data_IF_785124329470
#
_entry.id   IF_785124329470
#
_cell.length_a   1.000
_cell.length_b   1.000
_cell.length_c   1.000
_cell.angle_alpha   90.00
_cell.angle_beta   90.00
_cell.angle_gamma   90.00
#
_symmetry.space_group_name_H-M   'P 1'
#
loop_
_entity.id
_entity.type
_entity.pdbx_description
1 polymer ?
#
# COMPACT_ATOMS: atom_id res chain seq x y z
N UNK A 1 -31.32 -20.54 25.87
CA UNK A 1 -32.84 -20.07 25.53
C UNK A 1 -33.11 -18.62 26.38
N UNK A 2 -33.51 -19.34 28.25
CA UNK A 2 -33.80 -18.62 28.77
C UNK A 2 -33.23 -16.96 29.38
N UNK A 3 -31.70 -17.58 29.33
CA UNK A 3 -30.82 -17.11 29.65
C UNK A 3 -30.51 -15.49 28.06
N UNK A 4 -31.01 -16.02 27.22
CA UNK A 4 -31.08 -15.22 25.59
C UNK A 4 -32.38 -14.59 26.17
N UNK A 5 -33.42 -14.92 26.05
CA UNK A 5 -34.80 -13.98 26.58
C UNK A 5 -34.49 -13.15 27.85
N UNK A 6 -33.51 -13.71 28.34
CA UNK A 6 -33.46 -12.23 29.74
C UNK A 6 -32.74 -10.85 29.34
N UNK A 7 -31.72 -11.14 28.55
CA UNK A 7 -30.97 -10.23 27.72
C UNK A 7 -31.38 -9.37 26.90
N UNK A 8 -32.45 -10.50 25.87
CA UNK A 8 -33.12 -9.66 24.92
C UNK A 8 -34.03 -8.82 25.36
N UNK A 9 -35.27 -8.76 26.63
CA UNK A 9 -35.64 -8.42 27.49
C UNK A 9 -34.73 -7.12 27.85
N UNK A 10 -33.88 -6.82 28.41
CA UNK A 10 -32.90 -6.45 29.36
C UNK A 10 -32.62 -5.28 28.03
N UNK A 11 -32.10 -5.90 26.68
CA UNK A 11 -31.78 -5.07 25.41
C UNK A 11 -33.17 -3.93 25.61
N UNK A 12 -34.24 -4.64 25.31
CA UNK A 12 -35.60 -3.96 24.59
C UNK A 12 -35.82 -3.04 25.78
N UNK A 13 -35.67 -2.92 26.81
CA UNK A 13 -35.93 -2.35 27.99
C UNK A 13 -35.10 -1.48 27.83
N UNK A 14 -33.80 -1.32 27.45
CA UNK A 14 -33.33 0.00 27.60
C UNK A 14 -33.17 0.51 26.00
N UNK A 15 -33.25 0.22 25.26
CA UNK A 15 -34.03 0.78 23.62
C UNK A 15 -34.89 1.69 24.05
N UNK A 16 -35.89 1.16 24.36
CA UNK A 16 -37.56 1.77 25.01
C UNK A 16 -36.99 2.83 26.19
N UNK A 17 -36.20 2.83 26.91
CA UNK A 17 -35.66 4.00 27.94
C UNK A 17 -34.99 5.07 26.68
N UNK A 18 -34.31 5.07 25.90
CA UNK A 18 -33.24 5.43 25.08
C UNK A 18 -34.08 6.17 24.07
N UNK A 19 -35.25 5.80 23.36
CA UNK A 19 -36.25 6.27 22.65
C UNK A 19 -37.31 7.05 23.45
N UNK A 20 -37.62 6.98 25.01
CA UNK A 20 -38.54 7.84 25.60
C UNK A 20 -37.68 8.75 26.24
N UNK A 21 -36.13 9.05 25.85
CA UNK A 21 -35.81 10.34 26.35
C UNK A 21 -35.18 11.19 24.96
N UNK A 22 -35.32 10.42 24.19
CA UNK A 22 -35.20 11.05 22.59
C UNK A 22 -36.38 11.64 22.35
N UNK A 23 -38.17 11.22 22.45
CA UNK A 23 -38.94 11.77 22.23
C UNK A 23 -39.25 13.05 23.29
N UNK A 24 -38.97 12.76 24.32
CA UNK A 24 -38.61 14.18 25.72
C UNK A 24 -37.69 15.06 25.02
N UNK A 25 -37.01 14.97 24.33
CA UNK A 25 -35.76 15.90 23.50
C UNK A 25 -36.60 16.73 22.52
N UNK A 26 -37.16 16.19 21.53
CA UNK A 26 -38.09 16.47 20.24
C UNK A 26 -39.18 17.17 20.78
N UNK A 27 -40.10 16.77 22.11
CA UNK A 27 -40.88 17.63 22.26
C UNK A 27 -40.70 19.13 22.74
N UNK A 28 -39.58 19.22 23.90
CA UNK A 28 -38.89 20.31 24.24
C UNK A 28 -38.30 20.73 23.20
N UNK A 29 -37.37 20.22 22.16
CA UNK A 29 -36.83 21.26 21.34
C UNK A 29 -38.33 22.14 20.61
N UNK A 30 -39.46 21.24 20.15
CA UNK A 30 -40.30 21.70 19.82
C UNK A 30 -41.22 22.79 20.43
N UNK A 31 -40.87 22.99 21.53
CA UNK A 31 -41.77 23.58 22.34
C UNK A 31 -40.99 25.16 22.74
N UNK A 32 -39.46 25.04 22.73
CA UNK A 32 -38.83 26.02 22.52
C UNK A 32 -39.02 26.53 20.71
N UNK A 33 -38.80 26.01 20.22
CA UNK A 33 -39.38 26.51 18.50
C UNK A 33 -40.85 27.49 18.83
N UNK A 34 -41.90 26.88 18.92
CA UNK A 34 -43.10 27.44 19.00
C UNK A 34 -43.30 28.67 20.01
N UNK A 35 -42.52 28.80 21.13
CA UNK A 35 -42.37 29.82 21.94
C UNK A 35 -41.75 31.10 21.43
N UNK A 36 -40.90 30.94 20.79
CA UNK A 36 -40.51 32.02 20.11
C UNK A 36 -39.24 32.53 21.03
N UNK A 37 -39.63 32.61 22.59
CA UNK A 37 -38.53 33.31 23.27
C UNK A 37 -37.15 32.54 23.65
N UNK A 38 -36.29 32.88 22.88
CA UNK A 38 -34.69 32.07 23.08
C UNK A 38 -34.63 32.83 24.07
N UNK A 39 -34.55 32.29 25.71
CA UNK A 39 -33.60 33.20 26.95
C UNK A 39 -32.62 33.05 26.80
N UNK A 40 -31.68 34.30 26.22
CA UNK A 40 -30.64 34.34 27.01
C UNK A 40 -30.24 34.50 28.17
N UNK A 41 -29.51 33.27 28.99
CA UNK A 41 -29.59 33.25 30.30
C UNK A 41 -28.98 32.03 30.59
N UNK A 42 -27.91 31.92 31.04
CA UNK A 42 -26.86 31.01 32.00
C UNK A 42 -27.10 29.21 31.76
N UNK A 43 -27.59 28.58 30.84
CA UNK A 43 -27.75 27.43 30.60
C UNK A 43 -27.92 27.17 29.21
N UNK A 44 -27.69 28.06 28.31
CA UNK A 44 -28.29 28.10 26.83
C UNK A 44 -27.58 27.29 26.21
N UNK A 45 -28.97 26.03 25.88
CA UNK A 45 -29.13 25.35 24.37
C UNK A 45 -29.56 26.12 23.84
N UNK A 46 -27.89 26.18 23.18
CA UNK A 46 -27.13 27.46 21.87
C UNK A 46 -27.80 26.32 21.21
N UNK A 47 -29.34 26.19 20.42
CA UNK A 47 -29.67 25.35 19.26
C UNK A 47 -28.90 25.39 18.30
N UNK A 48 -27.95 24.91 17.45
CA UNK A 48 -27.68 25.36 16.49
C UNK A 48 -28.55 25.32 15.50
N UNK A 49 -28.47 26.18 14.30
CA UNK A 49 -28.88 26.35 13.28
C UNK A 49 -29.25 25.32 12.66
N UNK A 50 -30.73 24.69 12.30
CA UNK A 50 -31.51 23.67 11.57
C UNK A 50 -30.40 23.22 10.37
N UNK A 51 -30.20 24.54 9.33
CA UNK A 51 -29.50 24.31 8.41
C UNK A 51 -27.99 23.70 8.28
N UNK A 52 -27.61 24.00 9.60
CA UNK A 52 -26.21 23.58 9.59
C UNK A 52 -25.75 22.55 8.93
N UNK A 53 -24.49 22.47 7.69
CA UNK A 53 -24.55 21.20 7.14
C UNK A 53 -23.14 21.08 6.85
N UNK A 54 -22.24 20.45 7.52
CA UNK A 54 -20.96 19.81 6.44
C UNK A 54 -20.65 19.69 5.37
N UNK A 55 -19.82 20.29 5.29
CA UNK A 55 -18.78 19.82 3.54
C UNK A 55 -17.42 19.75 4.09
N UNK A 56 -16.66 17.79 3.44
CA UNK A 56 -16.11 17.71 3.30
C UNK A 56 -15.48 17.87 1.83
N UNK A 57 -14.05 18.52 2.17
CA UNK A 57 -13.54 18.71 0.74
C UNK A 57 -11.66 18.23 1.00
N UNK A 58 -11.06 17.48 -0.31
CA UNK A 58 -9.63 17.11 -0.54
C UNK A 58 -8.66 18.17 -0.45
N UNK A 59 -8.14 18.77 0.15
CA UNK A 59 -6.61 19.85 -0.18
C UNK A 59 -5.54 18.99 0.14
N UNK A 60 -4.94 19.48 -0.82
CA UNK A 60 -3.58 19.33 -1.21
C UNK A 60 -2.53 20.18 -0.35
N UNK A 61 -1.53 19.54 0.62
CA UNK A 61 -0.77 20.42 0.95
C UNK A 61 0.55 19.82 0.69
N UNK A 62 1.32 20.74 -0.30
CA UNK A 62 2.36 20.01 -0.93
C UNK A 62 3.72 20.43 0.04
N UNK A 63 3.48 21.17 1.31
CA UNK A 63 4.67 21.70 2.12
C UNK A 63 4.80 20.52 3.33
N UNK A 64 3.62 19.82 3.41
CA UNK A 64 3.70 18.91 4.47
C UNK A 64 3.82 17.27 3.93
N UNK A 65 3.61 16.96 2.38
CA UNK A 65 3.72 16.33 1.52
C UNK A 65 2.41 15.28 1.71
N UNK A 66 1.40 15.59 2.68
CA UNK A 66 0.29 15.42 2.91
C UNK A 66 -1.31 15.53 1.80
N UNK A 67 -1.78 14.57 2.03
CA UNK A 67 -3.50 15.27 1.46
C UNK A 67 -4.75 15.99 2.93
N UNK A 68 -4.84 16.97 2.80
CA UNK A 68 -5.82 17.75 4.17
C UNK A 68 -6.89 17.18 3.46
N UNK A 69 -7.95 16.76 4.95
CA UNK A 69 -9.21 16.54 4.92
C UNK A 69 -9.63 17.70 5.48
N UNK A 70 -10.22 18.98 4.66
CA UNK A 70 -10.61 19.81 4.85
C UNK A 70 -12.21 19.84 5.20
N UNK A 71 -12.56 20.28 6.33
CA UNK A 71 -14.15 20.17 6.52
C UNK A 71 -14.19 21.57 7.15
N UNK A 72 -15.46 21.76 6.60
CA UNK A 72 -15.75 22.89 6.75
C UNK A 72 -17.22 23.52 7.45
N UNK A 73 -17.91 23.98 8.21
CA UNK A 73 -19.24 23.97 8.30
C UNK A 73 -19.90 25.33 7.60
N UNK A 74 -21.16 25.43 7.38
CA UNK A 74 -21.50 26.38 6.17
C UNK A 74 -21.88 27.69 6.91
N UNK A 75 -22.04 27.32 8.48
CA UNK A 75 -22.66 28.67 9.11
C UNK A 75 -21.57 29.35 10.05
N UNK A 76 -22.15 30.17 11.20
CA UNK A 76 -20.71 30.44 12.06
C UNK A 76 -20.96 29.39 13.16
N UNK A 77 -21.05 28.53 13.08
CA UNK A 77 -20.30 27.21 13.81
C UNK A 77 -18.93 26.71 13.85
N UNK A 78 -18.25 26.07 14.88
CA UNK A 78 -16.63 26.03 14.88
C UNK A 78 -16.82 24.50 15.55
N UNK A 79 -15.95 23.94 14.39
CA UNK A 79 -15.21 22.33 14.98
C UNK A 79 -14.24 22.50 15.86
N UNK A 80 -15.01 21.62 17.00
CA UNK A 80 -14.34 21.71 18.41
C UNK A 80 -13.35 20.06 17.99
N UNK A 81 -13.96 19.24 17.55
CA UNK A 81 -13.07 17.86 17.11
C UNK A 81 -13.41 16.81 15.80
N UNK A 82 -12.51 16.08 15.51
CA UNK A 82 -12.91 15.01 14.78
C UNK A 82 -12.43 14.26 14.72
N UNK A 83 -12.75 12.72 15.05
CA UNK A 83 -12.97 11.34 15.03
C UNK A 83 -12.64 11.02 13.83
N UNK A 84 -11.78 10.44 12.91
CA UNK A 84 -12.09 9.46 11.55
C UNK A 84 -11.41 8.14 11.95
N UNK A 85 -12.64 7.62 11.86
CA UNK A 85 -11.97 6.26 11.37
C UNK A 85 -12.12 5.84 9.72
N UNK A 86 -10.87 4.98 10.07
CA UNK A 86 -10.55 3.97 8.63
C UNK A 86 -9.67 3.04 9.12
N UNK A 87 -9.89 1.75 8.36
CA UNK A 87 -9.09 0.84 8.35
C UNK A 87 -7.70 1.31 7.07
N UNK A 88 -6.55 0.61 8.08
CA UNK A 88 -5.25 0.75 6.90
C UNK A 88 -4.92 2.26 6.69
N UNK A 89 -5.39 3.30 7.19
CA UNK A 89 -4.88 4.56 7.09
C UNK A 89 -3.74 5.06 8.21
N UNK A 90 -4.78 4.65 9.35
CA UNK A 90 -3.60 5.25 10.83
C UNK A 90 -2.89 3.90 11.76
N UNK A 91 -1.88 4.47 12.63
CA UNK A 91 -1.16 3.37 13.17
C UNK A 91 -2.26 2.42 14.13
N UNK A 92 -3.63 3.06 13.82
CA UNK A 92 -4.47 2.42 15.06
C UNK A 92 -6.05 2.57 14.31
N UNK A 93 -6.68 2.03 14.74
CA UNK A 93 -8.76 2.48 14.18
C UNK A 93 -9.70 3.67 14.03
N UNK A 94 -8.57 4.60 14.66
CA UNK A 94 -9.05 6.02 15.08
C UNK A 94 -7.78 7.03 15.01
N UNK A 95 -8.58 8.33 13.87
CA UNK A 95 -7.48 9.68 14.41
C UNK A 95 -8.52 10.69 15.24
N UNK A 96 -8.26 10.87 16.17
CA UNK A 96 -8.66 11.87 17.01
C UNK A 96 -7.98 13.17 16.53
N UNK A 97 -8.39 14.46 16.04
CA UNK A 97 -7.84 15.64 16.15
C UNK A 97 -9.28 17.04 16.75
N UNK A 98 -8.24 17.53 17.85
CA UNK A 98 -8.74 18.54 18.34
C UNK A 98 -8.15 19.95 18.39
N UNK A 99 -8.55 20.83 17.34
CA UNK A 99 -8.23 21.95 17.09
C UNK A 99 -7.39 23.09 18.30
N UNK A 100 -6.64 23.26 18.74
CA UNK A 100 -5.92 24.59 19.81
C UNK A 100 -6.87 25.92 19.24
N UNK A 101 -7.20 25.77 18.19
CA UNK A 101 -7.85 27.13 17.49
C UNK A 101 -9.35 26.30 17.43
N UNK A 102 -10.32 27.23 17.66
CA UNK A 102 -11.76 27.28 17.16
C UNK A 102 -12.12 27.78 15.74
N UNK A 103 -11.86 27.40 14.61
CA UNK A 103 -11.86 27.37 13.66
C UNK A 103 -13.21 26.63 12.73
N UNK A 104 -13.76 27.29 11.75
CA UNK A 104 -14.93 26.71 10.91
C UNK A 104 -14.55 25.65 10.31
N UNK A 105 -13.15 26.15 9.65
CA UNK A 105 -12.36 25.53 8.72
C UNK A 105 -11.32 24.68 9.26
N UNK A 106 -11.38 23.24 9.42
CA UNK A 106 -10.40 22.34 10.32
C UNK A 106 -9.78 21.59 8.90
N UNK A 107 -8.53 21.28 8.98
CA UNK A 107 -7.83 20.94 8.06
C UNK A 107 -6.91 19.66 8.93
N UNK A 108 -7.36 18.34 8.49
CA UNK A 108 -6.58 16.96 9.05
C UNK A 108 -5.39 16.71 8.00
N UNK A 109 -4.13 16.75 8.19
CA UNK A 109 -3.51 15.77 7.46
C UNK A 109 -3.81 14.42 7.28
N UNK A 110 -3.17 13.73 5.93
CA UNK A 110 -4.00 11.78 6.37
C UNK A 110 -2.59 11.71 5.00
N UNK A 111 -1.65 11.00 5.14
CA UNK A 111 -0.59 10.14 4.59
C UNK A 111 -0.51 8.59 3.96
N UNK A 112 -1.38 8.54 3.77
CA UNK A 112 -1.47 6.98 3.35
C UNK A 112 -0.36 6.35 3.20
N UNK A 113 -0.02 5.04 3.55
CA UNK A 113 1.72 4.30 3.22
C UNK A 113 1.05 3.75 2.05
N UNK A 114 0.29 2.94 1.80
CA UNK A 114 -0.45 2.22 0.45
C UNK A 114 -1.03 2.87 -0.43
N UNK A 115 -1.63 2.86 -1.48
CA UNK A 115 -2.61 3.25 -2.72
C UNK A 115 -3.15 2.53 -2.74
N UNK A 116 -4.68 3.01 -1.50
CA UNK A 116 -6.11 1.49 -1.37
C UNK A 116 -6.94 2.81 -1.26
N UNK A 117 -8.08 2.53 -1.50
CA UNK A 117 -9.18 3.25 -1.72
C UNK A 117 -9.80 2.54 -0.28
N UNK A 118 -10.03 3.79 0.84
CA UNK A 118 -10.69 3.66 1.83
C UNK A 118 -11.60 4.36 2.01
N UNK A 119 -12.76 3.64 2.87
CA UNK A 119 -13.81 4.45 3.76
C UNK A 119 -13.29 4.86 4.91
N UNK A 120 -13.99 6.22 5.01
CA UNK A 120 -13.88 6.91 5.89
C UNK A 120 -14.98 7.35 7.06
N UNK A 121 -14.88 7.47 8.37
CA UNK A 121 -15.90 7.60 8.80
C UNK A 121 -15.74 8.54 9.91
N UNK A 122 -16.41 9.42 9.45
CA UNK A 122 -16.17 10.76 10.35
C UNK A 122 -16.88 11.56 11.13
N UNK A 123 -16.96 11.37 12.77
CA UNK A 123 -17.64 11.83 13.73
C UNK A 123 -16.69 12.90 13.86
N UNK A 124 -17.78 14.27 13.30
CA UNK A 124 -17.45 15.66 13.47
C UNK A 124 -18.11 16.39 14.52
N UNK A 125 -17.30 17.05 16.34
CA UNK A 125 -18.03 17.78 16.56
C UNK A 125 -18.35 19.31 16.61
N UNK A 126 -19.91 19.79 16.42
CA UNK A 126 -19.99 20.77 15.91
C UNK A 126 -20.39 21.83 17.00
N UNK A 127 -20.03 22.69 17.40
CA UNK A 127 -20.63 23.67 18.20
C UNK A 127 -20.27 25.06 18.18
N UNK A 128 -20.87 26.26 18.99
CA UNK A 128 -20.82 27.28 19.41
C UNK A 128 -19.66 27.42 20.24
N UNK A 129 -18.84 28.95 19.64
CA UNK A 129 -17.55 29.10 20.46
C UNK A 129 -17.55 28.98 22.24
N UNK A 130 -18.85 28.51 22.85
CA UNK A 130 -19.13 29.07 24.16
C UNK A 130 -19.55 28.10 24.39
N UNK A 131 -20.56 27.01 23.75
CA UNK A 131 -21.15 25.63 24.04
C UNK A 131 -20.55 25.04 24.83
N UNK A 132 -20.99 24.40 25.90
CA UNK A 132 -20.70 23.22 26.52
C UNK A 132 -21.02 21.94 25.76
N UNK A 133 -22.15 21.69 25.01
CA UNK A 133 -22.93 20.84 24.37
C UNK A 133 -22.13 20.67 22.53
N UNK A 134 -22.42 19.96 22.19
CA UNK A 134 -21.85 19.82 20.57
C UNK A 134 -23.27 18.33 20.16
N UNK A 135 -23.02 18.98 18.90
CA UNK A 135 -23.78 17.88 17.96
C UNK A 135 -22.97 16.77 17.49
N UNK A 136 -23.10 15.83 17.12
CA UNK A 136 -22.01 14.82 16.81
C UNK A 136 -22.77 15.06 15.41
N UNK A 137 -21.76 15.12 14.26
CA UNK A 137 -22.31 14.77 12.79
C UNK A 137 -21.76 13.20 12.81
N UNK A 138 -22.49 12.41 12.12
CA UNK A 138 -21.83 11.57 11.45
C UNK A 138 -21.70 11.70 9.72
N UNK A 139 -20.53 11.19 9.16
CA UNK A 139 -20.44 11.31 7.53
C UNK A 139 -19.54 9.90 7.30
N UNK A 140 -20.12 9.42 5.73
CA UNK A 140 -18.98 8.74 5.46
C UNK A 140 -18.69 9.08 4.07
N UNK A 141 -17.26 9.49 4.26
CA UNK A 141 -16.52 10.22 3.11
C UNK A 141 -15.15 9.15 2.29
N UNK A 142 -15.35 8.89 1.33
CA UNK A 142 -14.46 7.59 0.43
C UNK A 142 -13.07 8.86 0.05
N UNK A 143 -12.26 7.76 0.03
CA UNK A 143 -10.96 8.13 -0.21
C UNK A 143 -10.17 7.66 -1.58
N UNK A 144 -10.43 8.15 -2.61
CA UNK A 144 -9.47 7.45 -3.50
C UNK A 144 -8.54 6.87 -3.48
N UNK A 145 -7.76 6.04 -4.58
CA UNK A 145 -6.80 5.13 -4.05
C UNK A 145 -5.84 5.82 -4.32
N UNK A 146 -6.01 6.66 -5.33
CA UNK A 146 -4.87 7.56 -5.95
C UNK A 146 -4.76 8.58 -5.34
N UNK A 147 -4.99 9.00 -4.18
CA UNK A 147 -5.29 10.23 -3.12
C UNK A 147 -4.15 11.15 -3.26
N UNK A 148 -2.88 11.00 -2.91
CA UNK A 148 -1.75 10.91 -3.19
C UNK A 148 -1.08 11.85 -4.25
N UNK A 149 -1.61 11.69 -5.34
CA UNK A 149 -0.63 12.29 -6.90
C UNK A 149 -1.75 13.41 -7.11
N UNK A 150 -0.97 14.30 -7.57
CA UNK A 150 -1.67 15.80 -7.33
C UNK A 150 -1.37 16.23 -8.54
N UNK A 151 -2.08 16.76 -9.03
CA UNK A 151 -2.34 17.04 -10.67
C UNK A 151 -0.98 18.03 -10.88
N UNK A 152 -0.08 17.79 -11.80
CA UNK A 152 0.86 19.42 -11.97
C UNK A 152 0.15 20.10 -12.87
N UNK A 153 0.33 21.65 -12.92
CA UNK A 153 -0.23 22.17 -13.90
C UNK A 153 0.35 22.35 -15.59
N UNK A 154 -0.37 22.56 -16.67
CA UNK A 154 0.29 22.00 -18.20
C UNK A 154 1.45 23.26 -18.49
N UNK A 155 1.78 24.18 -17.42
CA UNK A 155 3.34 24.72 -17.93
C UNK A 155 4.29 24.27 -17.25
N UNK A 156 4.62 23.65 -16.04
CA UNK A 156 5.37 22.65 -15.21
C UNK A 156 6.47 21.62 -16.23
N UNK A 157 7.68 22.33 -16.78
CA UNK A 157 8.41 21.74 -17.55
C UNK A 157 9.27 20.67 -16.44
N UNK A 158 8.38 20.01 -16.31
CA UNK A 158 8.90 18.65 -15.39
C UNK A 158 9.30 17.28 -16.57
N UNK A 159 10.28 16.89 -16.49
CA UNK A 159 10.94 15.88 -17.60
C UNK A 159 10.49 14.60 -17.73
N UNK A 160 9.95 14.13 -18.97
CA UNK A 160 8.90 13.13 -18.98
C UNK A 160 10.38 11.36 -18.19
N UNK A 161 10.03 10.78 -17.48
CA UNK A 161 10.64 9.69 -17.13
C UNK A 161 11.07 8.57 -18.27
N UNK A 162 11.73 8.33 -18.09
CA UNK A 162 12.71 7.50 -18.74
C UNK A 162 11.78 6.26 -19.27
N UNK A 163 10.75 5.38 -17.87
CA UNK A 163 10.01 4.59 -18.06
C UNK A 163 8.54 4.62 -18.68
N UNK A 164 8.22 3.83 -19.28
CA UNK A 164 6.89 3.72 -20.18
C UNK A 164 6.08 2.28 -19.78
N UNK A 165 4.74 2.50 -19.82
CA UNK A 165 3.54 0.79 -20.32
C UNK A 165 2.90 1.67 -21.16
N UNK A 166 3.10 0.97 -21.98
CA UNK A 166 1.91 1.12 -23.49
C UNK A 166 1.10 0.21 -23.59
N UNK A 167 -0.27 0.64 -23.99
CA UNK A 167 -1.42 -0.60 -24.24
C UNK A 167 -2.24 -0.16 -25.25
N UNK A 168 -2.71 -0.96 -25.81
CA UNK A 168 -4.12 -0.51 -26.94
C UNK A 168 -5.66 -0.86 -26.25
N UNK A 169 -6.32 0.44 -26.03
CA UNK A 169 -7.33 -0.06 -25.54
C UNK A 169 -8.96 0.83 -26.24
N UNK A 170 -9.36 -0.40 -27.07
CA UNK A 170 -10.15 0.68 -27.94
C UNK A 170 -11.12 1.33 -27.62
N UNK A 171 -11.65 2.50 -27.95
CA UNK A 171 -12.96 3.41 -27.82
C UNK A 171 -13.59 3.27 -26.46
N UNK A 172 -13.09 3.65 -25.20
CA UNK A 172 -12.73 3.92 -24.44
C UNK A 172 -12.16 5.25 -23.37
N UNK A 173 -12.02 6.13 -23.89
CA UNK A 173 -11.05 7.08 -23.59
C UNK A 173 -11.63 8.30 -22.90
N UNK A 174 -13.13 8.01 -23.22
CA UNK A 174 -14.42 8.36 -21.66
C UNK A 174 -14.30 8.13 -20.52
N UNK A 175 -14.16 6.62 -21.10
CA UNK A 175 -13.96 5.30 -19.68
C UNK A 175 -13.07 6.49 -19.11
N UNK A 176 -11.73 6.29 -19.31
CA UNK A 176 -10.63 6.92 -18.92
C UNK A 176 -10.77 8.08 -17.94
N UNK A 177 -11.53 8.87 -18.67
CA UNK A 177 -11.86 10.19 -17.78
C UNK A 177 -12.35 9.88 -16.67
N UNK A 178 -13.30 8.94 -17.19
CA UNK A 178 -14.15 9.04 -15.64
C UNK A 178 -13.34 8.26 -14.36
N UNK A 179 -12.69 7.24 -15.11
CA UNK A 179 -11.56 6.31 -14.15
C UNK A 179 -10.47 7.10 -13.65
N UNK A 180 -10.06 8.26 -14.01
CA UNK A 180 -9.24 9.14 -13.32
C UNK A 180 -9.86 9.97 -12.34
N UNK A 181 -11.59 10.73 -13.04
CA UNK A 181 -11.92 11.35 -11.87
C UNK A 181 -12.41 10.75 -10.40
N UNK A 182 -12.35 9.29 -10.74
CA UNK A 182 -13.11 8.29 -9.87
C UNK A 182 -11.75 7.99 -8.60
N UNK A 183 -10.64 7.56 -9.10
CA UNK A 183 -9.37 6.58 -8.65
C UNK A 183 -8.38 8.19 -8.09
N UNK A 184 -8.47 9.52 -8.99
CA UNK A 184 -7.85 10.17 -8.85
C UNK A 184 -8.83 11.77 -8.00
N UNK A 185 -7.80 12.48 -6.99
CA UNK A 185 -8.72 13.47 -6.67
C UNK A 185 -8.69 14.93 -7.83
N UNK A 186 -9.09 14.42 -8.82
CA UNK A 186 -9.53 15.59 -10.02
C UNK A 186 -10.74 15.76 -10.21
N UNK A 187 -11.44 16.96 -11.09
CA UNK A 187 -12.45 17.37 -11.54
C UNK A 187 -11.96 17.28 -13.27
N UNK A 188 -11.25 16.43 -14.07
CA UNK A 188 -10.89 16.02 -15.20
C UNK A 188 -11.95 16.52 -16.38
N UNK A 189 -12.37 17.88 -16.89
CA UNK A 189 -13.47 17.65 -17.67
C UNK A 189 -12.99 17.86 -18.78
N UNK A 190 -13.07 16.63 -19.47
CA UNK A 190 -12.30 16.52 -20.98
C UNK A 190 -13.12 17.42 -22.07
N UNK A 191 -11.80 18.78 -22.73
CA UNK A 191 -12.48 19.36 -23.77
C UNK A 191 -12.37 18.82 -25.43
N UNK A 192 -11.40 17.71 -25.20
CA UNK A 192 -11.54 17.26 -26.47
C UNK A 192 -12.03 16.04 -26.26
N UNK A 193 -12.91 14.51 -27.00
CA UNK A 193 -13.00 13.05 -26.49
C UNK A 193 -11.52 12.07 -27.19
N UNK A 194 -10.33 12.67 -28.04
CA UNK A 194 -10.06 11.93 -28.94
C UNK A 194 -8.46 11.81 -27.96
N UNK A 195 -7.82 12.78 -27.11
CA UNK A 195 -6.61 12.71 -26.41
C UNK A 195 -7.01 13.74 -24.94
N UNK A 196 -6.43 12.42 -24.09
CA UNK A 196 -6.21 13.25 -22.68
C UNK A 196 -4.87 12.86 -22.42
N UNK A 197 -4.55 14.43 -21.71
CA UNK A 197 -3.01 14.46 -21.14
C UNK A 197 -3.04 14.83 -20.08
N UNK A 198 -2.83 14.24 -18.87
CA UNK A 198 -2.49 14.56 -17.35
C UNK A 198 -1.34 13.99 -16.82
N UNK A 199 -0.97 15.30 -16.41
CA UNK A 199 0.68 15.03 -15.43
C UNK A 199 0.29 14.91 -13.66
N UNK A 200 0.92 14.36 -13.06
CA UNK A 200 0.53 14.19 -11.72
C UNK A 200 2.26 14.02 -10.85
N UNK A 201 1.94 14.66 -10.10
CA UNK A 201 3.57 14.00 -8.86
C UNK A 201 2.67 13.62 -7.66
N UNK A 202 3.52 12.69 -7.29
CA UNK A 202 3.59 12.36 -6.46
C UNK A 202 4.33 12.35 -5.21
N UNK A 203 3.09 12.70 -3.83
CA UNK A 203 3.24 13.17 -2.60
C UNK A 203 4.47 13.05 -1.98
N UNK A 204 4.66 11.40 -2.10
CA UNK A 204 5.25 10.74 -1.53
C UNK A 204 6.76 10.74 -1.62
N UNK A 205 7.32 10.53 -2.94
CA UNK A 205 8.52 10.40 -3.72
C UNK A 205 8.71 11.30 -4.16
N UNK A 206 7.43 12.81 -4.36
CA UNK A 206 8.10 13.51 -5.45
C UNK A 206 8.22 12.75 -6.92
N UNK A 207 7.93 12.02 -7.42
CA UNK A 207 7.77 11.65 -8.59
C UNK A 207 7.09 11.94 -9.64
N UNK A 208 7.54 12.53 -10.81
CA UNK A 208 6.38 12.19 -11.93
C UNK A 208 5.41 11.30 -12.55
N UNK A 209 4.08 11.33 -12.61
CA UNK A 209 3.37 10.35 -13.13
C UNK A 209 2.98 11.04 -14.41
N UNK A 210 3.21 10.37 -15.62
CA UNK A 210 1.95 11.00 -16.99
C UNK A 210 1.52 9.85 -17.86
N UNK A 211 -0.05 10.22 -18.00
CA UNK A 211 -0.94 9.71 -18.58
C UNK A 211 -1.49 10.19 -19.77
N UNK A 212 -0.97 9.43 -20.73
CA UNK A 212 -1.87 10.03 -22.26
C UNK A 212 -2.08 9.13 -22.76
N UNK A 213 -3.29 9.41 -23.38
CA UNK A 213 -4.41 8.75 -24.05
C UNK A 213 -4.04 9.74 -25.79
N UNK A 214 -3.69 8.81 -26.44
CA UNK A 214 -4.23 8.69 -28.12
C UNK A 214 -4.63 8.24 -29.18
N UNK A 215 -6.19 8.51 -28.77
CA UNK A 215 -7.11 7.56 -29.23
C UNK A 215 -7.47 6.14 -28.71
N UNK A 216 -6.25 5.32 -29.36
CA UNK A 216 -6.50 3.87 -29.00
C UNK A 216 -5.28 3.36 -28.01
N UNK A 217 -4.07 4.27 -28.10
CA UNK A 217 -2.91 3.75 -27.30
C UNK A 217 -3.30 4.73 -26.49
N UNK A 218 -2.99 3.65 -24.68
CA UNK A 218 -2.41 4.40 -23.54
C UNK A 218 -1.07 4.27 -23.09
N UNK A 219 -0.59 5.25 -22.87
CA UNK A 219 0.66 5.07 -22.48
C UNK A 219 1.11 5.72 -20.85
N UNK A 220 1.58 5.26 -19.91
CA UNK A 220 1.26 5.65 -18.93
C UNK A 220 2.98 5.67 -18.40
N UNK A 221 3.46 6.80 -17.82
CA UNK A 221 4.84 7.00 -18.34
C UNK A 221 5.37 7.08 -16.61
N UNK A 222 5.84 6.42 -15.56
CA UNK A 222 6.48 6.62 -14.17
C UNK A 222 7.53 5.45 -14.18
N UNK A 223 8.21 5.78 -13.54
CA UNK A 223 9.68 5.09 -13.49
C UNK A 223 9.71 4.08 -12.20
N UNK A 224 8.54 4.51 -11.35
CA UNK A 224 7.87 2.90 -10.30
C UNK A 224 6.96 2.23 -11.01
N UNK A 225 7.94 1.04 -11.69
CA UNK A 225 6.98 -0.23 -12.03
C UNK A 225 5.81 -0.62 -10.95
N UNK A 226 5.92 -0.55 -9.88
CA UNK A 226 4.42 -1.36 -9.31
C UNK A 226 3.65 -0.61 -9.00
N UNK A 227 3.99 0.94 -9.15
CA UNK A 227 2.91 1.85 -9.64
C UNK A 227 1.92 1.94 -11.00
N UNK A 228 2.66 1.72 -12.13
CA UNK A 228 2.58 1.35 -13.25
C UNK A 228 1.54 -0.06 -13.12
N UNK A 229 2.18 -1.03 -12.42
CA UNK A 229 0.95 -2.08 -12.63
C UNK A 229 -0.16 -1.96 -11.38
N UNK A 230 -0.43 -1.24 -10.71
CA UNK A 230 -1.59 -0.94 -9.69
C UNK A 230 -2.74 0.03 -11.05
N UNK A 231 -2.14 1.03 -11.69
CA UNK A 231 -2.77 1.81 -12.39
C UNK A 231 -3.57 0.86 -13.30
N UNK A 232 -2.86 0.16 -14.12
CA UNK A 232 -3.25 -0.73 -15.37
C UNK A 232 -4.45 -1.88 -14.73
N UNK A 233 -3.79 -2.50 -13.79
CA UNK A 233 -4.75 -3.62 -13.11
C UNK A 233 -6.08 -2.47 -12.57
N UNK A 234 -6.04 -1.32 -11.88
CA UNK A 234 -7.34 -0.29 -11.40
C UNK A 234 -8.27 0.00 -12.65
N UNK A 235 -7.26 0.39 -13.40
CA UNK A 235 -8.32 0.93 -14.57
C UNK A 235 -8.60 -0.66 -15.63
N UNK A 236 -8.41 -1.58 -15.47
CA UNK A 236 -8.96 -3.14 -16.22
C UNK A 236 -10.12 -3.27 -15.33
N UNK A 237 -10.07 -3.08 -14.18
CA UNK A 237 -11.09 -3.09 -13.12
C UNK A 237 -12.10 -2.44 -13.37
N UNK A 238 -12.38 -1.16 -13.03
CA UNK A 238 -13.22 0.27 -13.47
C UNK A 238 -13.79 -0.57 -15.19
N UNK A 239 -12.69 -0.60 -15.94
CA UNK A 239 -13.73 -0.86 -17.36
C UNK A 239 -13.93 -2.51 -17.65
N UNK A 240 -13.99 -3.35 -16.65
CA UNK A 240 -14.27 -4.49 -17.02
C UNK A 240 -13.52 -5.43 -17.82
N UNK A 241 -12.97 -5.06 -18.32
CA UNK A 241 -11.12 -5.35 -19.74
C UNK A 241 -10.89 -7.08 -18.83
N UNK A 242 -11.24 -8.12 -19.47
CA UNK A 242 -10.57 -9.44 -19.49
C UNK A 242 -8.97 -9.61 -19.47
N UNK A 243 -8.72 -8.73 -20.59
CA UNK A 243 -7.37 -9.12 -20.84
C UNK A 243 -6.89 -7.51 -21.42
N UNK A 244 -5.63 -7.61 -21.09
CA UNK A 244 -4.59 -6.72 -21.65
C UNK A 244 -3.43 -6.79 -22.10
N UNK A 245 -2.83 -7.23 -23.18
CA UNK A 245 -1.54 -6.97 -23.37
C UNK A 245 -0.84 -5.52 -23.12
N UNK A 246 0.20 -5.45 -22.58
CA UNK A 246 1.08 -3.99 -22.23
C UNK A 246 2.35 -4.66 -23.03
N UNK A 247 2.96 -3.76 -23.39
CA UNK A 247 4.38 -3.37 -23.78
C UNK A 247 5.44 -2.31 -22.99
N UNK A 248 6.27 -2.45 -21.96
CA UNK A 248 6.58 -2.45 -20.82
C UNK A 248 7.82 -1.97 -21.14
N UNK A 249 8.75 -0.43 -20.92
CA UNK A 249 9.87 -0.66 -21.02
C UNK A 249 10.51 0.32 -20.09
N UNK A 250 11.33 -0.01 -18.63
CA UNK A 250 11.82 0.09 -17.40
C UNK A 250 13.31 -0.16 -17.24
N UNK A 251 14.06 0.68 -17.77
CA UNK A 251 15.49 0.54 -18.11
C UNK A 251 16.39 0.18 -16.64
N UNK A 252 15.77 0.94 -15.57
CA UNK A 252 16.48 1.16 -14.37
C UNK A 252 16.25 0.15 -13.55
N UNK A 253 14.92 -0.31 -13.74
CA UNK A 253 14.23 -1.68 -12.96
C UNK A 253 14.91 -2.83 -13.45
N UNK A 254 15.46 -2.99 -15.03
CA UNK A 254 15.70 -4.01 -15.65
C UNK A 254 17.20 -3.95 -15.30
N UNK A 255 18.09 -3.39 -15.38
CA UNK A 255 19.18 -3.07 -14.72
C UNK A 255 19.72 -3.42 -13.35
N UNK A 256 18.59 -3.15 -12.27
CA UNK A 256 18.84 -3.98 -10.92
C UNK A 256 18.48 -4.90 -11.17
N UNK A 257 17.72 -6.01 -11.88
CA UNK A 257 17.13 -7.22 -12.36
C UNK A 257 18.53 -8.19 -12.59
N UNK A 258 19.24 -7.46 -13.36
CA UNK A 258 20.51 -7.71 -13.59
C UNK A 258 21.33 -8.47 -13.26
N UNK A 259 21.52 -7.46 -11.90
CA UNK A 259 22.36 -7.22 -11.05
C UNK A 259 21.97 -8.46 -10.04
N UNK A 260 20.63 -8.36 -9.89
CA UNK A 260 20.02 -9.49 -8.70
C UNK A 260 20.82 -11.12 -9.51
N UNK A 261 19.89 -10.80 -10.68
CA UNK A 261 20.59 -12.24 -11.26
C UNK A 261 22.13 -13.04 -11.41
N UNK A 262 23.03 -11.48 -11.14
CA UNK A 262 24.29 -12.04 -11.20
C UNK A 262 24.43 -12.27 -9.38
N UNK A 263 24.08 -11.67 -8.85
CA UNK A 263 24.02 -12.39 -7.46
C UNK A 263 23.57 -13.64 -7.15
N UNK A 264 22.98 -14.14 -7.83
CA UNK A 264 21.72 -15.55 -7.62
C UNK A 264 23.08 -16.49 -8.02
N UNK A 265 23.93 -16.06 -9.18
CA UNK A 265 24.68 -17.33 -9.86
C UNK A 265 25.88 -16.98 -9.13
N UNK A 266 26.07 -16.11 -8.61
CA UNK A 266 27.80 -16.25 -7.67
C UNK A 266 27.19 -16.63 -6.25
N UNK A 267 25.84 -16.64 -5.47
CA UNK A 267 25.67 -17.29 -4.54
C UNK A 267 25.55 -18.55 -5.25
N UNK A 268 25.07 -19.23 -5.96
CA UNK A 268 24.68 -20.42 -6.33
C UNK A 268 26.71 -21.05 -6.49
N UNK A 269 27.57 -20.45 -7.25
CA UNK A 269 29.03 -20.92 -7.34
C UNK A 269 29.24 -21.24 -5.92
N UNK A 270 29.22 -20.09 -4.77
CA UNK A 270 29.94 -20.22 -3.67
C UNK A 270 29.38 -21.09 -3.04
N UNK A 271 27.83 -21.80 -2.85
CA UNK A 271 27.21 -22.85 -2.37
C UNK A 271 27.87 -24.53 -2.86
N UNK A 272 28.19 -24.17 -4.20
CA UNK A 272 28.53 -25.72 -4.44
C UNK A 272 30.17 -25.28 -3.96
N UNK A 273 31.09 -24.41 -4.13
CA UNK A 273 32.54 -24.38 -3.39
C UNK A 273 32.68 -24.98 -2.21
N UNK A 274 31.58 -24.14 -1.55
CA UNK A 274 31.60 -24.44 -0.08
C UNK A 274 30.74 -26.37 0.18
N UNK A 275 29.64 -26.27 -0.01
CA UNK A 275 29.67 -27.85 -0.24
C UNK A 275 30.68 -29.12 -0.51
N UNK A 276 31.58 -28.50 -1.28
CA UNK A 276 32.32 -29.85 -1.69
C UNK A 276 33.47 -29.86 -0.28
N UNK A 277 33.99 -28.41 0.18
CA UNK A 277 34.75 -27.95 1.46
C UNK A 277 34.34 -28.64 2.93
N UNK A 278 33.33 -28.67 3.02
CA UNK A 278 32.40 -29.31 4.30
C UNK A 278 32.16 -30.61 3.42
N UNK A 279 32.30 -31.66 2.72
CA UNK A 279 32.33 -32.82 2.61
C UNK A 279 33.93 -33.13 2.52
N UNK A 280 34.74 -32.54 2.05
CA UNK A 280 36.12 -32.69 2.26
C UNK A 280 36.50 -32.82 3.89
N UNK A 281 36.07 -32.10 4.62
CA UNK A 281 36.12 -31.73 6.17
C UNK A 281 35.06 -33.14 6.72
N UNK A 282 34.16 -33.24 6.47
CA UNK A 282 33.12 -34.48 7.34
C UNK A 282 33.84 -35.65 6.77
N UNK A 283 34.61 -35.84 5.59
CA UNK A 283 35.41 -37.21 5.61
C UNK A 283 36.87 -37.10 6.46
N UNK A 284 37.60 -36.11 6.24
CA UNK A 284 38.62 -35.84 7.44
C UNK A 284 38.37 -36.71 8.90
N UNK A 285 36.94 -35.92 9.58
CA UNK A 285 36.54 -36.03 10.79
C UNK A 285 35.82 -37.59 10.78
N UNK A 286 35.45 -38.07 9.71
CA UNK A 286 35.36 -39.55 10.02
C UNK A 286 36.63 -40.31 10.10
N UNK A 287 37.63 -40.23 9.21
CA UNK A 287 38.81 -40.99 8.88
C UNK A 287 39.50 -40.93 10.79
N UNK A 288 39.63 -39.64 11.30
CA UNK A 288 40.00 -38.96 12.57
C UNK A 288 39.20 -40.20 13.58
N UNK A 289 38.04 -39.84 13.23
CA UNK A 289 37.40 -40.64 14.89
C UNK A 289 37.83 -42.16 14.26
N UNK A 290 38.07 -42.83 13.44
CA UNK A 290 38.17 -44.42 13.61
C UNK A 290 39.53 -44.72 13.74
N UNK A 291 40.41 -43.49 13.84
CA UNK A 291 41.91 -43.59 14.28
C UNK A 291 42.29 -43.10 15.83
N UNK A 292 41.50 -42.78 15.82
CA UNK A 292 41.17 -42.14 17.80
C UNK A 292 40.76 -43.46 18.17
N UNK A 293 40.01 -44.16 17.47
CA UNK A 293 39.32 -45.61 18.41
C UNK A 293 40.27 -46.50 17.87
N UNK A 294 41.19 -46.37 17.27
CA UNK A 294 41.88 -47.68 16.99
C UNK A 294 43.12 -47.36 18.06
N UNK A 295 43.41 -45.73 18.42
CA UNK A 295 44.70 -45.77 19.34
C UNK A 295 44.01 -46.18 20.89
N UNK A 296 42.89 -45.87 20.94
CA UNK A 296 42.06 -45.94 22.15
C UNK A 296 42.24 -47.79 22.76
N UNK A 297 41.46 -48.46 21.70
CA UNK A 297 41.55 -49.95 21.33
C UNK A 297 43.37 -50.45 21.92
N UNK A 298 44.18 -49.83 21.34
CA UNK A 298 45.34 -50.42 21.74
C UNK A 298 46.38 -49.32 22.84
N UNK A 299 45.70 -48.90 23.48
CA UNK A 299 46.40 -48.08 24.80
C UNK A 299 47.19 -47.34 24.50
N UNK A 300 47.45 -46.45 22.96
CA UNK A 300 48.34 -45.22 23.30
C UNK A 300 47.48 -43.71 23.16
N UNK A 301 47.71 -43.53 24.47
CA UNK A 301 47.16 -42.27 25.07
C UNK A 301 47.88 -41.19 24.52
N UNK A 302 48.94 -40.81 23.74
CA UNK A 302 49.40 -39.86 23.08
C UNK A 302 49.51 -39.55 21.77
N UNK A 303 48.91 -40.68 21.00
CA UNK A 303 48.30 -40.75 19.73
C UNK A 303 46.95 -40.36 20.02
N UNK A 304 46.47 -40.89 20.68
CA UNK A 304 44.89 -40.53 21.22
C UNK A 304 44.38 -39.08 21.80
N UNK A 305 45.59 -38.27 22.27
CA UNK A 305 45.00 -36.91 22.81
C UNK A 305 45.34 -36.41 21.10
N UNK A 306 46.31 -36.61 20.57
CA UNK A 306 47.09 -35.83 18.86
C UNK A 306 45.71 -36.10 18.41
N UNK A 307 45.17 -36.95 18.14
CA UNK A 307 43.57 -37.25 17.02
C UNK A 307 42.63 -36.37 17.85
N UNK A 308 42.69 -36.13 18.78
CA UNK A 308 41.81 -35.46 19.33
C UNK A 308 41.50 -33.90 18.80
N UNK A 309 43.19 -33.48 19.37
CA UNK A 309 43.60 -32.41 18.96
C UNK A 309 42.75 -31.71 17.55
N UNK A 310 43.33 -32.58 16.66
CA UNK A 310 43.16 -32.39 15.57
C UNK A 310 41.58 -32.23 14.99
N UNK A 311 40.67 -33.09 15.78
CA UNK A 311 39.15 -33.25 15.29
C UNK A 311 38.66 -32.13 16.47
N UNK A 312 39.35 -31.36 17.43
CA UNK A 312 38.31 -30.25 17.80
C UNK A 312 39.01 -29.31 16.64
N UNK A 313 40.05 -29.21 16.07
CA UNK A 313 40.73 -27.85 15.52
C UNK A 313 39.60 -28.44 13.78
N UNK A 314 39.43 -29.60 13.48
CA UNK A 314 38.22 -29.28 12.04
C UNK A 314 36.86 -29.45 12.49
N UNK A 315 37.09 -29.92 14.10
CA UNK A 315 34.96 -29.18 14.72
C UNK A 315 34.84 -27.94 14.29
N UNK A 316 36.02 -27.36 14.95
CA UNK A 316 35.86 -25.32 14.97
C UNK A 316 36.05 -25.00 13.20
N UNK A 317 36.59 -25.78 12.18
CA UNK A 317 36.39 -25.12 10.94
C UNK A 317 35.04 -25.44 10.52
N UNK A 318 34.18 -26.54 11.05
CA UNK A 318 33.21 -26.94 10.43
C UNK A 318 32.04 -26.04 10.77
N UNK A 319 32.15 -26.09 12.16
CA UNK A 319 31.44 -24.58 12.58
C UNK A 319 31.38 -23.62 11.86
N UNK A 320 32.84 -22.55 11.83
CA UNK A 320 32.62 -21.37 10.37
C UNK A 320 32.56 -21.77 9.50
N UNK A 321 32.26 -22.65 8.82
CA UNK A 321 32.04 -23.22 7.24
C UNK A 321 30.21 -23.52 7.42
N UNK A 322 29.94 -23.64 8.49
CA UNK A 322 28.92 -23.84 8.37
C UNK A 322 27.70 -22.47 8.81
N UNK A 323 28.54 -21.64 9.59
CA UNK A 323 28.08 -20.13 10.03
C UNK A 323 28.20 -19.38 8.40
N UNK A 324 29.36 -19.95 7.50
CA UNK A 324 29.21 -19.28 5.92
C UNK A 324 28.40 -19.43 5.19
N UNK A 325 28.23 -21.56 5.14
CA UNK A 325 26.70 -21.52 4.53
C UNK A 325 25.52 -20.64 5.05
N UNK A 326 25.71 -20.56 6.04
CA UNK A 326 24.02 -20.20 6.70
C UNK A 326 24.01 -18.69 6.10
N UNK A 327 25.18 -17.87 6.02
CA UNK A 327 25.13 -16.67 5.83
C UNK A 327 24.66 -16.45 3.66
N UNK A 328 25.46 -17.21 2.94
CA UNK A 328 25.33 -17.11 2.31
C UNK A 328 23.99 -18.27 1.51
N UNK A 329 23.45 -19.03 2.43
CA UNK A 329 21.94 -19.39 1.80
C UNK A 329 20.97 -17.91 2.46
N UNK A 330 20.65 -17.96 3.20
CA UNK A 330 20.36 -16.50 3.45
C UNK A 330 20.19 -14.76 2.56
N UNK A 331 21.53 -14.57 1.93
CA UNK A 331 21.64 -13.74 1.12
C UNK A 331 20.94 -14.43 -0.43
N UNK A 332 21.12 -15.74 -0.82
CA UNK A 332 20.74 -16.58 -2.02
C UNK A 332 18.87 -16.01 -1.56
N UNK A 333 18.14 -16.68 -0.37
CA UNK A 333 16.76 -16.86 -0.57
C UNK A 333 16.01 -15.21 -0.61
N UNK A 334 17.22 -14.27 -0.22
CA UNK A 334 17.08 -12.87 -0.15
C UNK A 334 16.98 -12.16 -1.82
N UNK A 335 17.90 -13.02 -2.37
CA UNK A 335 18.40 -12.80 -3.67
C UNK A 335 16.85 -13.06 -4.51
N UNK A 336 16.66 -14.85 -4.36
CA UNK A 336 15.57 -15.73 -5.05
C UNK A 336 14.29 -14.68 -5.30
N UNK A 337 13.83 -14.08 -3.61
CA UNK A 337 12.79 -13.50 -3.37
C UNK A 337 12.38 -12.23 -4.45
N UNK A 338 13.69 -11.41 -3.78
CA UNK A 338 13.44 -10.24 -5.32
C UNK A 338 13.52 -10.67 -7.04
N UNK A 339 14.34 -11.82 -7.06
CA UNK A 339 13.78 -12.23 -8.72
C UNK A 339 12.44 -12.25 -8.61
N UNK A 340 11.48 -13.29 -7.28
CA UNK A 340 10.29 -13.57 -7.81
C UNK A 340 9.10 -12.02 -7.73
N UNK A 341 10.08 -11.09 -6.82
CA UNK A 341 9.01 -9.80 -6.53
C UNK A 341 8.72 -9.35 -8.16
N UNK A 342 9.97 -9.37 -9.04
CA UNK A 342 10.58 -8.76 -9.91
C UNK A 342 9.04 -9.32 -11.27
N UNK A 343 9.77 -10.77 -11.48
CA UNK A 343 8.56 -11.62 -12.10
C UNK A 343 7.11 -11.25 -11.57
N UNK A 344 6.88 -11.01 -10.61
CA UNK A 344 5.36 -10.38 -10.37
C UNK A 344 4.95 -9.28 -10.40
N UNK A 345 5.85 -8.15 -9.78
CA UNK A 345 5.85 -7.04 -11.05
C UNK A 345 5.00 -6.31 -12.44
N UNK A 346 6.12 -7.80 -12.82
CA UNK A 346 6.14 -7.81 -14.56
C UNK A 346 5.02 -8.20 -14.98
N UNK A 347 4.10 -9.29 -14.24
CA UNK A 347 3.12 -9.86 -14.47
C UNK A 347 2.06 -8.64 -13.86
N UNK A 348 1.86 -8.07 -13.09
CA UNK A 348 0.80 -7.25 -12.66
C UNK A 348 0.77 -6.12 -13.87
N UNK A 349 1.96 -5.82 -14.55
CA UNK A 349 1.43 -4.82 -15.79
C UNK A 349 0.42 -5.15 -17.02
N UNK A 350 -0.09 -6.84 -16.71
CA UNK A 350 -0.74 -6.87 -17.71
C UNK A 350 -2.14 -7.92 -17.07
N UNK A 351 -3.13 -8.21 -17.87
CA UNK A 351 -4.54 -8.66 -17.28
C UNK A 351 -5.03 -9.82 -17.82
N UNK A 352 -5.74 -10.85 -16.99
CA UNK A 352 -5.86 -12.14 -17.52
C UNK A 352 -4.79 -12.70 -17.89
N UNK A 353 -5.29 -13.85 -19.29
CA UNK A 353 -4.31 -14.62 -19.49
C UNK A 353 -2.54 -14.76 -19.40
N UNK A 354 -2.88 -13.28 -20.07
CA UNK A 354 -1.90 -12.50 -20.31
C UNK A 354 -0.54 -12.60 -19.51
N UNK A 355 -1.09 -12.53 -17.80
CA UNK A 355 -0.25 -12.47 -16.66
C UNK A 355 0.00 -13.77 -16.23
N UNK A 356 -0.76 -14.97 -16.30
CA UNK A 356 -0.36 -16.15 -16.10
C UNK A 356 0.95 -16.88 -17.63
N UNK A 357 0.81 -15.93 -18.63
CA UNK A 357 1.82 -16.71 -19.40
C UNK A 357 3.05 -15.99 -19.25
N UNK A 358 3.15 -15.20 -19.00
CA UNK A 358 4.43 -14.15 -18.65
C UNK A 358 5.30 -14.98 -17.23
N UNK A 359 4.12 -15.31 -16.32
CA UNK A 359 5.12 -15.63 -15.33
C UNK A 359 5.33 -17.45 -15.58
N UNK A 360 4.75 -18.09 -16.64
CA UNK A 360 5.58 -19.37 -17.38
C UNK A 360 6.81 -19.13 -17.87
N UNK A 361 6.43 -17.67 -18.66
CA UNK A 361 7.62 -18.42 -19.82
C UNK A 361 8.71 -17.32 -19.07
N UNK A 362 8.77 -16.27 -18.00
CA UNK A 362 9.94 -16.07 -17.02
C UNK A 362 10.35 -16.96 -16.69
N UNK A 363 9.59 -18.63 -15.97
CA UNK A 363 10.36 -19.09 -15.14
C UNK A 363 11.23 -20.37 -16.30
N UNK A 364 10.67 -20.56 -17.11
CA UNK A 364 11.26 -21.35 -18.17
C UNK A 364 12.38 -20.88 -18.85
N UNK A 365 12.53 -19.31 -18.89
CA UNK A 365 13.98 -18.48 -19.45
C UNK A 365 14.67 -18.55 -18.55
N UNK A 366 14.27 -18.22 -17.09
CA UNK A 366 15.17 -19.15 -15.83
C UNK A 366 15.89 -19.80 -15.66
N UNK A 367 15.32 -21.53 -15.84
CA UNK A 367 15.17 -22.35 -15.92
C UNK A 367 16.33 -22.80 -17.12
N UNK A 368 16.23 -22.24 -18.14
CA UNK A 368 17.06 -22.57 -19.56
C UNK A 368 18.43 -21.44 -19.30
N UNK A 369 18.41 -20.56 -18.63
CA UNK A 369 19.51 -19.46 -18.10
C UNK A 369 19.48 -18.09 -19.48
N UNK A 370 18.82 -18.52 -20.06
CA UNK A 370 18.61 -17.05 -20.82
C UNK A 370 17.80 -15.86 -20.89
N UNK A 371 18.93 -14.88 -20.10
CA UNK A 371 18.89 -13.42 -19.64
C UNK A 371 18.08 -12.71 -21.20
N UNK A 372 18.47 -12.92 -21.98
CA UNK A 372 18.32 -12.25 -23.18
C UNK A 372 16.64 -11.91 -23.69
N UNK A 373 16.07 -13.40 -23.24
CA UNK A 373 14.95 -13.77 -23.69
C UNK A 373 14.08 -13.56 -22.51
N UNK A 374 14.61 -13.54 -20.85
CA UNK A 374 13.93 -12.70 -19.94
C UNK A 374 13.14 -11.85 -20.21
N UNK A 375 14.30 -10.66 -20.57
CA UNK A 375 13.76 -9.21 -20.76
C UNK A 375 13.36 -8.78 -21.84
N UNK A 376 13.26 -9.87 -22.81
CA UNK A 376 12.25 -9.32 -24.18
C UNK A 376 11.04 -9.96 -23.35
N UNK A 377 10.62 -10.77 -22.60
CA UNK A 377 9.14 -11.51 -22.49
C UNK A 377 8.87 -10.26 -21.44
N UNK A 378 9.71 -10.04 -20.35
CA UNK A 378 9.24 -8.74 -19.03
C UNK A 378 8.81 -7.55 -20.20
N UNK A 379 9.58 -7.24 -20.91
CA UNK A 379 9.07 -5.76 -22.00
C UNK A 379 8.06 -6.40 -22.79
N UNK A 380 7.63 -6.76 -23.42
CA UNK A 380 6.56 -7.20 -24.37
C UNK A 380 5.61 -8.00 -24.23
N UNK A 381 5.34 -9.35 -23.26
CA UNK A 381 4.92 -10.06 -22.69
C UNK A 381 4.72 -11.86 -23.65
N UNK A 382 5.80 -11.47 -24.81
CA UNK A 382 5.74 -12.42 -25.41
C UNK A 382 7.26 -13.09 -25.55
N UNK A 383 7.58 -14.30 -25.28
CA UNK A 383 8.16 -15.11 -25.99
C UNK A 383 8.44 -15.06 -27.09
N UNK A 384 9.96 -14.95 -27.80
CA UNK A 384 9.80 -15.26 -29.14
C UNK A 384 9.72 -16.01 -30.07
#
# INVERSE_FOLDING_TARGET
MAEEEEQTIAALNQAKQELQYELKNYEDNMRHMRTGQMKQGEGQLMMLPIDTAISCQWEVDEENKCVNLAINTNNTTVVRGVVIHADQLFEGESLFTCPKQQLSDLKVPICPPKDAASDLFLKVFVGLRNSDLFNLFEQNYKMPKFSMYVPLKRDADVAKPASNVTFRFPDKAAMVCEWLNSSFNINYDSKTKDEVFVSFRSLRDGLPLFVEVNGVKVTISTDNMELAGDLVQDLAEFTSVQQLPSVAHFPDAMNEFREVLQAVDDYNQTRLALAAGVADVSNQVKELVVRAEDSRILGDLKLLKRTYTKLWDLNRELLAEHAKRTINQEALLAALKKVNQMIQKAARLRVGPEKTAVISACREAIKNNNTEVLFTVIATGKAP
#
